data_IF_702389062073
#
_entry.id   IF_702389062073
#
_cell.length_a   1.000
_cell.length_b   1.000
_cell.length_c   1.000
_cell.angle_alpha   90.00
_cell.angle_beta   90.00
_cell.angle_gamma   90.00
#
_symmetry.space_group_name_H-M   'P 1'
#
loop_
_entity.id
_entity.type
_entity.pdbx_description
1 polymer ?
#
# COMPACT_ATOMS: atom_id res chain seq x y z
N UNK A 1 5.76 10.64 -72.91
CA UNK A 1 5.83 11.52 -71.75
C UNK A 1 6.62 10.55 -70.63
N UNK A 2 7.85 10.53 -70.58
CA UNK A 2 9.04 9.75 -70.69
C UNK A 2 9.02 8.99 -69.17
N UNK A 3 9.84 8.02 -69.09
CA UNK A 3 10.08 7.15 -67.14
C UNK A 3 10.39 8.31 -66.69
N UNK A 4 11.29 9.31 -66.87
CA UNK A 4 12.23 10.47 -66.05
C UNK A 4 11.00 11.28 -65.05
N UNK A 5 9.35 11.37 -65.78
CA UNK A 5 8.86 12.34 -64.62
C UNK A 5 8.29 12.07 -63.40
N UNK A 6 7.73 10.12 -63.75
CA UNK A 6 6.84 9.21 -62.77
C UNK A 6 8.50 9.18 -61.15
N UNK A 7 9.50 9.20 -61.78
CA UNK A 7 10.61 8.71 -61.04
C UNK A 7 10.13 10.41 -59.66
N UNK A 8 11.13 11.08 -60.51
CA UNK A 8 10.66 12.68 -59.74
C UNK A 8 9.56 13.08 -58.70
N UNK A 9 8.25 12.32 -59.19
CA UNK A 9 7.31 13.07 -58.55
C UNK A 9 6.96 11.68 -57.35
N UNK A 10 7.31 10.28 -57.41
CA UNK A 10 7.88 9.37 -56.26
C UNK A 10 8.56 9.85 -55.56
N UNK A 11 9.67 10.53 -55.80
CA UNK A 11 11.08 10.76 -54.62
C UNK A 11 10.30 11.92 -54.11
N UNK A 12 9.89 12.82 -54.70
CA UNK A 12 9.18 14.17 -54.25
C UNK A 12 8.79 14.07 -52.49
N UNK A 13 7.46 12.83 -53.03
CA UNK A 13 6.21 12.50 -52.13
C UNK A 13 6.98 12.04 -51.13
N UNK A 14 7.99 10.93 -51.40
CA UNK A 14 9.07 10.12 -50.23
C UNK A 14 9.46 11.15 -49.39
N UNK A 15 10.12 11.96 -49.82
CA UNK A 15 10.74 13.20 -49.05
C UNK A 15 10.37 13.85 -48.18
N UNK A 16 8.84 13.77 -48.52
CA UNK A 16 7.42 14.83 -48.36
C UNK A 16 6.81 14.58 -46.94
N UNK A 17 6.61 12.85 -47.35
CA UNK A 17 6.65 12.18 -46.29
C UNK A 17 6.94 11.66 -45.09
N UNK A 18 8.71 11.73 -45.49
CA UNK A 18 9.92 11.68 -44.19
C UNK A 18 9.88 12.53 -43.75
N UNK A 19 9.93 14.37 -44.12
CA UNK A 19 9.93 15.25 -43.34
C UNK A 19 8.83 15.66 -42.41
N UNK A 20 7.80 15.26 -43.48
CA UNK A 20 5.94 15.13 -42.08
C UNK A 20 6.58 14.13 -40.94
N UNK A 21 6.72 12.75 -41.61
CA UNK A 21 6.99 12.03 -39.91
C UNK A 21 8.33 12.50 -39.05
N UNK A 22 9.31 12.78 -39.32
CA UNK A 22 10.26 13.63 -38.69
C UNK A 22 9.62 14.93 -37.71
N UNK A 23 9.06 15.62 -38.68
CA UNK A 23 8.22 17.21 -38.33
C UNK A 23 7.35 16.71 -36.99
N UNK A 24 6.31 15.42 -36.80
CA UNK A 24 5.47 15.12 -36.34
C UNK A 24 6.24 14.43 -35.26
N UNK A 25 7.25 13.32 -35.49
CA UNK A 25 8.58 13.39 -34.55
C UNK A 25 8.72 13.96 -33.49
N UNK A 26 9.16 15.19 -33.95
CA UNK A 26 10.31 16.37 -33.39
C UNK A 26 8.56 17.51 -32.41
N UNK A 27 7.70 17.17 -33.03
CA UNK A 27 6.15 17.97 -32.34
C UNK A 27 5.81 17.09 -31.42
N UNK A 28 5.93 15.50 -31.47
CA UNK A 28 5.32 14.68 -30.30
C UNK A 28 6.46 14.35 -29.95
N UNK A 29 7.71 14.84 -29.49
CA UNK A 29 8.71 14.37 -29.01
C UNK A 29 9.09 14.97 -28.05
N UNK A 30 8.22 16.21 -27.37
CA UNK A 30 8.11 16.28 -25.60
C UNK A 30 6.97 15.67 -25.31
N UNK A 31 7.79 14.73 -24.78
CA UNK A 31 7.12 14.05 -23.47
C UNK A 31 7.16 14.91 -22.47
N UNK A 32 6.00 15.26 -21.96
CA UNK A 32 6.35 16.80 -21.17
C UNK A 32 6.29 16.30 -19.52
N UNK A 33 6.68 15.23 -19.49
CA UNK A 33 7.44 14.83 -18.39
C UNK A 33 8.70 14.12 -18.53
N UNK A 34 9.66 14.53 -17.34
CA UNK A 34 10.59 14.49 -17.43
C UNK A 34 11.01 12.58 -17.64
N UNK A 35 12.22 12.44 -18.15
CA UNK A 35 12.50 10.90 -18.54
C UNK A 35 12.51 10.13 -17.28
N UNK A 36 12.33 9.26 -16.91
CA UNK A 36 11.91 8.77 -15.36
C UNK A 36 13.24 8.69 -14.75
N UNK A 37 14.57 9.09 -15.41
CA UNK A 37 15.93 9.13 -15.03
C UNK A 37 16.23 9.64 -13.85
N UNK A 38 14.91 10.84 -13.38
CA UNK A 38 15.42 12.11 -12.84
C UNK A 38 14.63 12.20 -11.29
N UNK A 39 13.59 10.92 -11.45
CA UNK A 39 12.72 11.05 -9.78
C UNK A 39 13.56 10.03 -9.26
N UNK A 40 13.93 10.32 -7.90
CA UNK A 40 14.12 9.83 -6.50
C UNK A 40 14.09 8.26 -6.56
N UNK A 41 12.48 8.27 -7.39
CA UNK A 41 11.77 6.90 -7.12
C UNK A 41 12.31 6.16 -8.83
N UNK A 42 13.09 6.82 -9.67
CA UNK A 42 13.35 5.94 -10.24
C UNK A 42 14.62 4.89 -10.64
N UNK A 43 15.71 5.18 -9.58
CA UNK A 43 16.54 4.38 -9.12
C UNK A 43 15.91 3.59 -7.96
N UNK A 44 14.64 3.79 -7.50
CA UNK A 44 14.40 2.79 -6.73
C UNK A 44 13.00 1.54 -7.23
N UNK A 45 12.82 1.93 -8.52
CA UNK A 45 11.68 0.98 -9.24
C UNK A 45 11.52 0.11 -9.35
N UNK A 46 12.45 -0.78 -9.31
CA UNK A 46 12.18 -2.36 -9.27
C UNK A 46 11.69 -3.24 -7.81
N UNK A 47 12.10 -2.72 -7.00
CA UNK A 47 12.17 -2.88 -5.64
C UNK A 47 10.74 -2.03 -4.19
N UNK A 48 10.03 -1.30 -4.80
CA UNK A 48 9.23 -0.64 -4.33
C UNK A 48 7.71 -1.72 -4.16
N UNK A 49 7.29 -2.10 -2.38
CA UNK A 49 7.00 -3.00 -1.97
C UNK A 49 4.95 -2.37 -2.17
N UNK A 50 4.56 -2.59 -2.82
CA UNK A 50 3.03 -2.38 -2.87
C UNK A 50 2.42 -2.89 -1.98
N UNK A 51 2.70 -3.95 -0.32
CA UNK A 51 2.07 -3.76 0.66
C UNK A 51 2.89 -4.82 1.35
N UNK A 52 2.39 -5.35 2.07
CA UNK A 52 3.03 -6.28 3.15
C UNK A 52 2.45 -7.64 3.61
N UNK A 53 2.15 -9.02 3.48
CA UNK A 53 1.61 -10.20 3.52
C UNK A 53 2.41 -10.87 4.72
N UNK A 54 1.77 -11.69 5.79
CA UNK A 54 2.08 -12.77 6.55
C UNK A 54 2.93 -13.66 6.14
N UNK A 55 3.95 -14.07 6.01
CA UNK A 55 5.28 -14.95 5.12
C UNK A 55 4.64 -16.74 4.98
N UNK A 56 3.36 -16.79 5.25
CA UNK A 56 3.21 -18.15 5.81
C UNK A 56 1.54 -18.50 4.93
N UNK A 57 0.67 -19.54 5.20
CA UNK A 57 -0.53 -19.76 4.63
C UNK A 57 -1.16 -19.10 3.92
N UNK A 58 -2.36 -18.28 3.67
CA UNK A 58 -2.81 -17.29 3.05
C UNK A 58 -2.49 -15.80 3.15
N UNK A 59 -1.28 -15.59 3.25
CA UNK A 59 -0.88 -13.82 3.40
C UNK A 59 -1.62 -13.28 4.43
N UNK A 60 -2.72 -13.49 4.64
CA UNK A 60 -4.05 -13.12 6.05
C UNK A 60 -3.57 -13.58 7.33
N UNK A 61 -2.63 -13.97 7.64
CA UNK A 61 -2.26 -14.74 8.92
C UNK A 61 -3.22 -15.94 9.48
N UNK A 62 -3.67 -16.61 8.09
CA UNK A 62 -4.60 -17.57 8.06
C UNK A 62 -4.25 -18.35 7.13
N UNK A 63 -5.43 -19.46 7.00
CA UNK A 63 -5.00 -20.47 5.95
C UNK A 63 -4.89 -21.81 5.73
N UNK A 64 -5.24 -22.65 5.51
CA UNK A 64 -5.26 -24.00 5.46
C UNK A 64 -4.00 -25.09 5.25
N UNK A 65 -2.91 -25.64 5.69
CA UNK A 65 -1.85 -26.20 5.41
C UNK A 65 -2.22 -28.21 5.96
N UNK A 66 -1.33 -28.65 5.24
CA UNK A 66 -1.01 -30.15 5.28
C UNK A 66 0.37 -30.04 5.85
N UNK A 67 0.09 -31.07 7.07
CA UNK A 67 1.00 -31.77 7.63
C UNK A 67 1.74 -32.56 6.37
N UNK A 68 2.89 -32.39 6.26
CA UNK A 68 3.95 -33.28 5.40
C UNK A 68 3.75 -34.75 5.72
N UNK A 69 4.01 -34.99 7.10
CA UNK A 69 4.50 -36.51 7.62
C UNK A 69 3.01 -37.38 7.43
N UNK A 70 2.05 -36.90 8.03
CA UNK A 70 0.60 -37.51 8.25
C UNK A 70 -0.12 -36.99 7.01
N UNK A 71 -0.13 -36.74 6.22
CA UNK A 71 -1.22 -35.86 5.63
C UNK A 71 -2.34 -34.96 5.68
N UNK A 72 -2.47 -35.22 7.11
CA UNK A 72 -3.48 -34.75 7.55
C UNK A 72 -3.47 -32.84 7.30
N UNK A 73 -4.79 -32.45 6.90
CA UNK A 73 -4.94 -30.95 7.01
C UNK A 73 -5.23 -30.25 8.55
N UNK A 74 -4.82 -29.05 8.59
CA UNK A 74 -5.26 -28.22 9.67
C UNK A 74 -5.91 -26.95 9.29
N UNK A 75 -6.28 -25.79 9.88
CA UNK A 75 -6.22 -24.64 9.80
C UNK A 75 -6.14 -23.57 10.31
N UNK A 76 -5.18 -22.56 10.57
CA UNK A 76 -5.01 -21.18 10.59
C UNK A 76 -3.16 -21.07 11.63
N UNK A 77 -3.13 -20.48 12.19
CA UNK A 77 -1.85 -19.80 12.80
C UNK A 77 -1.91 -19.14 13.95
N UNK A 78 -0.93 -19.15 14.74
CA UNK A 78 -0.64 -18.88 15.82
C UNK A 78 0.36 -17.96 16.38
N UNK A 79 0.56 -17.00 16.99
CA UNK A 79 1.77 -16.36 17.47
C UNK A 79 2.28 -17.12 19.12
N UNK A 80 3.18 -17.85 18.95
CA UNK A 80 3.74 -18.65 20.55
C UNK A 80 4.55 -17.60 20.99
N UNK A 81 5.40 -16.94 20.51
CA UNK A 81 5.86 -15.70 21.24
C UNK A 81 6.07 -14.64 20.53
N UNK A 82 5.99 -13.38 21.34
CA UNK A 82 5.74 -11.78 20.93
C UNK A 82 7.24 -11.23 20.79
N UNK A 83 7.33 -10.11 19.90
CA UNK A 83 8.35 -9.03 20.05
C UNK A 83 8.03 -9.00 20.91
N UNK A 84 9.02 -8.37 21.53
CA UNK A 84 9.43 -7.86 22.96
C UNK A 84 8.54 -8.74 24.04
N UNK A 85 8.55 -9.81 24.21
CA UNK A 85 8.64 -10.77 24.86
C UNK A 85 9.64 -11.16 26.08
N UNK A 86 9.73 -10.96 27.41
CA UNK A 86 10.70 -11.53 28.02
C UNK A 86 10.21 -13.38 28.27
N UNK A 87 11.29 -14.03 27.96
CA UNK A 87 11.61 -15.41 27.84
C UNK A 87 13.06 -15.74 28.52
N UNK A 88 13.40 -17.00 28.97
CA UNK A 88 14.59 -17.38 29.41
C UNK A 88 15.83 -17.06 28.60
N UNK A 89 15.62 -17.18 27.11
CA UNK A 89 16.95 -16.71 26.25
C UNK A 89 17.16 -15.22 26.30
N UNK A 90 16.39 -14.38 27.20
CA UNK A 90 16.09 -12.74 26.69
C UNK A 90 14.94 -12.43 26.54
N UNK A 91 14.94 -11.44 25.45
CA UNK A 91 13.82 -10.47 24.56
C UNK A 91 13.67 -11.03 23.22
N UNK A 92 12.51 -11.39 23.28
CA UNK A 92 12.25 -11.92 22.19
C UNK A 92 12.09 -10.46 20.90
N UNK A 93 12.74 -11.06 19.79
CA UNK A 93 13.02 -9.59 18.59
C UNK A 93 12.16 -9.92 17.49
N UNK A 94 11.12 -11.01 17.62
CA UNK A 94 10.43 -10.88 16.35
C UNK A 94 8.44 -11.86 16.58
N UNK A 95 8.15 -12.55 16.33
CA UNK A 95 7.45 -13.15 16.36
C UNK A 95 7.28 -14.62 16.15
N UNK A 96 7.06 -15.36 16.86
CA UNK A 96 7.15 -17.04 16.65
C UNK A 96 5.96 -17.81 16.13
N UNK A 97 5.79 -18.25 14.92
CA UNK A 97 4.40 -18.41 14.17
C UNK A 97 4.43 -19.88 13.81
N UNK A 98 3.22 -20.34 14.67
CA UNK A 98 3.10 -21.94 14.55
C UNK A 98 1.82 -22.11 14.06
N UNK A 99 1.60 -23.68 13.55
CA UNK A 99 0.21 -23.58 12.91
C UNK A 99 -0.53 -24.35 13.88
N UNK A 100 -1.69 -24.06 14.33
CA UNK A 100 -2.89 -24.57 15.09
C UNK A 100 -3.05 -25.96 14.91
N UNK A 101 -2.08 -26.72 14.10
CA UNK A 101 -2.08 -28.76 14.28
C UNK A 101 -1.39 -28.97 15.59
N UNK A 102 -0.38 -27.83 15.93
CA UNK A 102 0.82 -28.28 17.00
C UNK A 102 1.77 -29.55 16.82
N UNK A 103 2.63 -29.57 18.08
CA UNK A 103 3.43 -30.38 17.36
C UNK A 103 4.60 -30.41 16.50
N UNK A 104 4.66 -30.94 15.73
CA UNK A 104 5.34 -31.02 14.40
C UNK A 104 4.52 -30.63 12.77
N UNK A 105 3.52 -30.34 13.18
CA UNK A 105 2.35 -29.94 11.82
C UNK A 105 3.04 -29.24 11.08
N UNK A 106 3.77 -28.26 10.92
CA UNK A 106 4.24 -27.40 10.18
C UNK A 106 5.54 -27.20 9.92
N UNK A 107 6.31 -28.38 10.14
CA UNK A 107 7.68 -28.67 9.53
C UNK A 107 7.45 -28.80 8.39
N UNK A 108 8.24 -27.96 7.38
CA UNK A 108 8.47 -27.88 5.81
C UNK A 108 7.19 -26.82 5.51
N UNK A 109 6.24 -26.40 5.90
CA UNK A 109 5.58 -25.70 5.56
C UNK A 109 5.92 -24.41 4.41
N UNK A 110 5.58 -24.06 3.37
CA UNK A 110 5.96 -23.24 2.51
C UNK A 110 5.90 -21.47 3.51
N UNK A 111 7.48 -20.84 2.86
CA UNK A 111 7.59 -19.75 4.04
C UNK A 111 8.01 -18.83 2.34
N UNK A 112 7.01 -17.51 2.37
CA UNK A 112 6.93 -16.57 1.30
C UNK A 112 7.47 -15.06 1.81
N UNK A 113 8.09 -14.11 1.18
CA UNK A 113 8.73 -12.94 1.26
C UNK A 113 7.51 -12.51 1.60
N UNK A 114 7.43 -11.36 2.57
CA UNK A 114 6.33 -10.52 3.02
C UNK A 114 6.09 -9.59 2.70
N UNK A 115 7.33 -8.94 1.06
CA UNK A 115 6.88 -8.00 0.60
C UNK A 115 7.64 -8.06 -0.37
N UNK A 116 7.50 -7.41 -1.66
CA UNK A 116 8.83 -7.42 -2.71
C UNK A 116 10.12 -6.90 -2.06
N UNK A 117 11.42 -7.19 -2.60
CA UNK A 117 12.35 -6.45 -2.10
C UNK A 117 13.81 -7.30 -2.64
N UNK A 118 14.82 -7.03 -1.77
CA UNK A 118 16.39 -7.29 -1.95
C UNK A 118 16.94 -8.55 -1.10
N UNK A 119 17.33 -9.87 -1.47
CA UNK A 119 17.84 -11.01 -0.37
C UNK A 119 18.93 -10.42 0.17
N UNK A 120 19.40 -9.82 1.18
CA UNK A 120 20.71 -9.51 1.16
C UNK A 120 21.43 -10.44 1.91
N UNK A 121 20.71 -12.06 2.60
CA UNK A 121 21.33 -12.68 2.93
C UNK A 121 20.66 -14.03 2.86
N UNK A 122 21.07 -15.24 2.85
CA UNK A 122 20.30 -16.65 2.38
C UNK A 122 21.60 -17.57 2.76
N UNK A 123 21.59 -18.51 3.62
CA UNK A 123 22.22 -19.20 4.39
C UNK A 123 21.95 -19.68 5.44
N UNK A 124 22.80 -21.12 5.70
CA UNK A 124 22.91 -21.55 7.02
C UNK A 124 23.61 -20.60 7.94
N UNK A 125 23.18 -20.84 9.25
CA UNK A 125 24.06 -19.80 10.75
C UNK A 125 24.47 -20.99 11.41
N UNK A 126 24.13 -22.00 11.40
CA UNK A 126 23.61 -23.00 12.48
C UNK A 126 22.88 -23.01 13.46
N UNK A 127 23.28 -23.97 14.45
CA UNK A 127 22.36 -24.15 15.68
C UNK A 127 22.65 -23.02 16.29
N UNK A 128 21.32 -22.28 17.05
CA UNK A 128 20.05 -22.78 17.03
C UNK A 128 19.55 -21.76 16.04
N UNK A 129 20.30 -20.95 14.73
CA UNK A 129 19.55 -20.12 14.25
C UNK A 129 19.34 -20.68 12.54
N UNK A 130 19.79 -22.02 12.46
CA UNK A 130 19.64 -22.66 11.40
C UNK A 130 19.61 -21.79 9.91
N UNK A 131 18.98 -22.11 8.84
CA UNK A 131 19.33 -21.43 7.70
C UNK A 131 18.08 -20.41 8.00
N UNK A 132 18.38 -19.08 7.68
CA UNK A 132 18.35 -17.81 7.73
C UNK A 132 18.12 -16.69 6.01
N UNK A 133 16.90 -16.23 6.17
CA UNK A 133 16.80 -15.65 4.84
C UNK A 133 16.71 -14.29 5.01
N UNK A 134 17.18 -12.97 4.89
CA UNK A 134 16.71 -11.66 5.20
C UNK A 134 17.01 -10.63 4.42
N UNK A 135 15.94 -10.00 3.85
CA UNK A 135 15.21 -9.37 3.33
C UNK A 135 14.88 -7.70 3.06
N UNK A 136 15.92 -6.55 2.40
CA UNK A 136 15.78 -5.51 2.72
C UNK A 136 14.20 -5.07 1.68
N UNK A 137 13.21 -3.95 1.96
CA UNK A 137 12.54 -4.08 1.46
C UNK A 137 11.80 -2.44 1.73
N UNK A 138 11.73 -1.56 0.28
CA UNK A 138 11.97 -0.09 0.23
C UNK A 138 10.25 -0.37 -0.13
N UNK A 139 9.69 0.94 0.90
CA UNK A 139 8.25 1.30 0.35
C UNK A 139 7.50 2.51 0.51
N UNK A 140 6.94 2.78 0.46
CA UNK A 140 6.06 4.36 0.29
C UNK A 140 5.16 4.77 1.24
N UNK A 141 5.67 5.52 2.30
CA UNK A 141 4.40 6.19 3.22
C UNK A 141 4.74 7.50 3.90
N UNK A 142 3.54 7.87 4.32
CA UNK A 142 3.60 9.05 4.30
C UNK A 142 4.42 10.14 3.21
N UNK A 143 4.12 10.02 1.89
CA UNK A 143 5.00 11.14 0.95
C UNK A 143 6.42 10.39 0.76
N UNK A 144 7.12 9.43 1.78
CA UNK A 144 8.63 9.43 1.42
C UNK A 144 8.93 8.07 1.43
N UNK A 145 9.76 7.51 1.01
CA UNK A 145 10.56 6.50 0.48
C UNK A 145 10.96 6.13 1.58
N UNK A 146 10.61 4.20 2.34
CA UNK A 146 11.11 4.15 3.75
C UNK A 146 11.56 3.15 3.49
N UNK A 147 12.37 2.52 4.78
CA UNK A 147 13.18 1.41 4.65
C UNK A 147 12.85 0.47 5.81
N UNK A 148 12.60 -1.08 5.42
CA UNK A 148 12.66 -2.02 6.58
C UNK A 148 12.76 -3.25 6.41
N UNK A 149 13.75 -4.02 6.89
CA UNK A 149 13.99 -5.64 6.40
C UNK A 149 13.60 -6.63 7.28
N UNK A 150 12.63 -7.34 6.78
CA UNK A 150 12.51 -9.12 7.33
C UNK A 150 13.37 -10.16 7.50
N UNK A 151 13.60 -10.58 8.33
CA UNK A 151 14.23 -12.04 8.83
C UNK A 151 12.82 -13.17 9.12
N UNK A 152 13.47 -14.23 8.04
CA UNK A 152 13.00 -15.31 8.61
C UNK A 152 13.88 -16.06 8.86
N UNK A 153 13.39 -17.18 9.97
CA UNK A 153 15.00 -18.04 10.40
C UNK A 153 13.98 -19.34 11.00
N UNK A 154 15.11 -20.29 11.38
CA UNK A 154 15.02 -21.58 11.72
C UNK A 154 14.33 -22.77 10.55
N UNK A 155 14.87 -21.96 9.42
CA UNK A 155 14.29 -22.86 8.31
C UNK A 155 15.24 -23.95 7.95
N UNK A 156 14.29 -24.86 7.24
CA UNK A 156 14.40 -26.29 6.79
C UNK A 156 15.18 -26.57 5.44
N UNK A 157 14.63 -25.59 4.51
CA UNK A 157 14.80 -25.49 3.17
C UNK A 157 15.65 -23.97 2.52
N UNK A 158 16.23 -23.27 2.17
CA UNK A 158 16.36 -22.26 1.59
C UNK A 158 16.28 -22.12 0.33
N UNK A 159 15.27 -21.42 -0.41
CA UNK A 159 14.51 -21.30 -1.84
C UNK A 159 14.70 -20.10 -2.63
N UNK A 160 15.90 -19.36 -2.16
CA UNK A 160 16.07 -17.76 -2.47
C UNK A 160 18.24 -17.91 -2.35
N UNK A 161 18.36 -16.89 -2.82
CA UNK A 161 20.02 -16.56 -2.74
C UNK A 161 19.98 -14.76 -2.88
N UNK A 162 21.32 -14.67 -2.24
CA UNK A 162 21.83 -13.63 -2.09
C UNK A 162 21.90 -12.70 -3.00
N UNK A 163 21.10 -11.60 -2.87
CA UNK A 163 21.55 -10.42 -4.35
C UNK A 163 19.99 -11.13 -4.94
N UNK A 164 19.12 -11.87 -5.19
CA UNK A 164 18.05 -11.99 -6.01
C UNK A 164 16.77 -11.04 -5.45
N UNK A 165 16.22 -10.67 -6.40
CA UNK A 165 15.21 -9.61 -6.08
C UNK A 165 14.01 -10.60 -6.09
N UNK A 166 13.32 -10.51 -5.13
CA UNK A 166 11.64 -11.23 -4.51
C UNK A 166 10.75 -10.45 -5.16
N UNK A 167 9.68 -10.81 -5.41
CA UNK A 167 8.21 -10.50 -5.11
C UNK A 167 7.24 -10.74 -3.82
N UNK A 168 6.52 -9.76 -3.92
CA UNK A 168 5.67 -10.52 -2.32
C UNK A 168 4.90 -11.81 -2.79
N UNK A 169 4.67 -12.06 -1.40
CA UNK A 169 5.16 -13.52 -2.09
C UNK A 169 5.32 -14.96 -2.34
N UNK A 170 6.66 -14.71 -3.21
CA UNK A 170 7.82 -15.31 -3.70
C UNK A 170 8.03 -16.44 -2.45
N UNK A 171 8.06 -17.65 -2.76
CA UNK A 171 8.65 -18.46 -1.78
C UNK A 171 9.92 -18.44 -1.48
N UNK A 172 10.30 -18.29 -0.55
CA UNK A 172 12.02 -18.10 -0.62
C UNK A 172 12.75 -18.96 0.95
N UNK A 173 11.68 -20.03 1.28
CA UNK A 173 12.19 -21.25 2.01
C UNK A 173 11.03 -22.40 3.10
N UNK A 174 11.20 -23.56 3.88
CA UNK A 174 10.48 -23.77 4.45
C UNK A 174 10.39 -23.75 5.90
N UNK A 175 9.16 -24.07 7.02
CA UNK A 175 9.31 -23.93 8.14
C UNK A 175 10.51 -24.87 8.48
N UNK A 176 11.14 -24.62 9.61
CA UNK A 176 12.41 -25.50 10.50
C UNK A 176 12.04 -25.50 11.65
N UNK A 177 13.36 -26.48 12.26
CA UNK A 177 13.26 -26.54 14.06
C UNK A 177 14.94 -25.94 14.04
N UNK A 178 15.44 -25.01 13.18
CA UNK A 178 16.86 -24.29 13.88
C UNK A 178 17.88 -25.67 13.91
N UNK A 179 18.33 -26.52 13.29
CA UNK A 179 18.70 -27.63 13.30
C UNK A 179 18.66 -28.44 14.49
N UNK A 180 17.24 -29.02 14.93
CA UNK A 180 17.10 -29.82 16.20
C UNK A 180 16.91 -28.64 17.40
N UNK A 181 17.49 -27.27 17.25
CA UNK A 181 17.07 -26.55 18.57
C UNK A 181 16.00 -26.49 19.22
N UNK A 182 14.91 -26.01 18.49
CA UNK A 182 13.68 -26.03 18.66
C UNK A 182 12.43 -26.32 18.32
N UNK A 183 11.40 -26.92 18.74
CA UNK A 183 10.18 -27.27 18.08
C UNK A 183 10.05 -26.67 16.39
N UNK A 184 9.58 -27.24 15.66
CA UNK A 184 9.28 -26.26 14.09
C UNK A 184 8.51 -25.45 14.57
N UNK A 185 8.89 -24.20 13.98
CA UNK A 185 8.25 -22.94 13.73
C UNK A 185 8.90 -21.97 12.61
N UNK A 186 8.15 -20.65 12.73
CA UNK A 186 8.81 -19.50 11.80
C UNK A 186 9.28 -18.65 12.61
N UNK A 187 10.15 -18.42 13.34
CA UNK A 187 10.75 -17.36 13.43
C UNK A 187 10.90 -16.37 12.79
N UNK A 188 10.15 -15.01 13.31
CA UNK A 188 9.87 -13.92 12.13
C UNK A 188 9.84 -12.75 12.04
N UNK A 189 10.94 -11.76 11.76
CA UNK A 189 11.53 -10.24 12.43
C UNK A 189 10.88 -9.22 11.30
N UNK A 190 10.16 -8.25 11.87
CA UNK A 190 10.27 -7.04 11.02
C UNK A 190 11.52 -5.41 11.38
N UNK A 191 12.65 -5.58 11.17
CA UNK A 191 13.66 -4.56 11.71
C UNK A 191 13.39 -2.70 11.32
N UNK A 192 13.46 -2.17 11.76
CA UNK A 192 13.03 -0.46 12.02
C UNK A 192 14.54 -0.18 10.87
N UNK A 193 15.62 -1.08 11.11
CA UNK A 193 17.09 0.00 10.32
C UNK A 193 17.55 -1.48 10.01
N UNK A 194 18.75 -1.16 9.65
CA UNK A 194 19.91 -2.25 9.61
C UNK A 194 20.52 -2.95 10.28
N UNK A 195 21.42 -4.01 10.60
CA UNK A 195 21.99 -4.55 11.88
C UNK A 195 23.89 -4.44 10.74
N UNK A 196 24.03 -3.89 10.02
CA UNK A 196 25.28 -3.84 9.16
C UNK A 196 26.35 -3.82 10.08
N UNK A 197 26.69 -3.02 10.81
CA UNK A 197 27.44 -3.40 12.23
C UNK A 197 27.54 -4.94 12.87
N UNK A 198 26.62 -5.61 12.99
CA UNK A 198 26.43 -6.87 13.67
C UNK A 198 25.55 -8.12 12.27
N UNK A 199 25.91 -8.56 13.25
CA UNK A 199 25.49 -10.32 12.19
C UNK A 199 23.60 -9.98 12.14
N UNK A 200 23.60 -10.65 10.88
CA UNK A 200 22.37 -10.80 10.72
C UNK A 200 21.53 -11.82 11.81
N UNK A 201 21.96 -11.99 12.19
CA UNK A 201 21.73 -13.29 13.59
C UNK A 201 22.05 -12.47 15.11
N UNK A 202 22.50 -11.44 15.32
CA UNK A 202 22.61 -10.26 16.10
C UNK A 202 21.22 -10.69 17.17
N UNK A 203 21.58 -11.43 18.04
CA UNK A 203 20.88 -11.34 19.94
C UNK A 203 20.96 -10.53 20.13
N UNK A 204 20.82 -8.97 20.88
CA UNK A 204 20.16 -7.85 21.54
C UNK A 204 20.94 -8.32 23.14
N UNK A 205 19.68 -9.73 23.36
CA UNK A 205 20.08 -9.68 24.72
C UNK A 205 21.50 -9.92 25.40
N UNK A 206 22.48 -10.58 24.64
CA UNK A 206 23.36 -10.91 24.43
C UNK A 206 24.25 -9.62 24.94
N UNK A 207 24.20 -8.70 24.39
CA UNK A 207 24.78 -7.32 24.54
C UNK A 207 24.06 -6.38 25.93
N UNK A 208 23.65 -7.30 26.41
CA UNK A 208 22.87 -6.89 27.69
C UNK A 208 21.31 -5.21 27.12
N UNK A 209 20.79 -5.68 26.22
CA UNK A 209 19.98 -4.87 25.49
C UNK A 209 18.70 -5.61 26.34
N UNK A 210 17.62 -4.18 26.58
CA UNK A 210 16.42 -4.25 27.55
C UNK A 210 15.23 -4.62 26.20
N UNK A 211 13.64 -4.53 26.27
CA UNK A 211 12.41 -4.48 25.83
C UNK A 211 12.46 -3.37 25.60
N UNK A 212 13.13 -2.14 25.63
CA UNK A 212 12.58 -0.87 25.23
C UNK A 212 13.58 -0.70 23.84
N UNK A 213 14.76 -0.95 24.28
CA UNK A 213 16.06 -1.10 22.98
C UNK A 213 15.24 -2.11 22.01
N UNK A 214 14.78 -3.00 22.32
CA UNK A 214 14.01 -4.29 21.16
C UNK A 214 12.73 -3.18 20.37
N UNK A 215 12.05 -2.85 21.28
CA UNK A 215 10.68 -1.79 20.78
C UNK A 215 11.40 -0.63 19.81
N UNK A 216 12.39 0.02 20.12
CA UNK A 216 13.01 0.70 19.18
C UNK A 216 13.42 0.27 18.11
N UNK A 217 13.94 -0.97 17.89
CA UNK A 217 14.72 -1.27 16.62
C UNK A 217 14.13 -1.69 16.11
N UNK A 218 12.91 -2.77 16.59
CA UNK A 218 11.80 -3.95 15.90
C UNK A 218 10.52 -3.55 15.71
N UNK A 219 9.60 -3.94 14.90
CA UNK A 219 8.58 -3.82 14.89
C UNK A 219 7.70 -5.36 15.43
N UNK A 220 6.78 -5.12 15.61
CA UNK A 220 5.86 -6.41 15.96
C UNK A 220 5.56 -6.46 14.46
N UNK A 221 5.83 -7.78 13.67
CA UNK A 221 5.55 -8.02 12.32
C UNK A 221 4.06 -8.16 12.52
N UNK A 222 2.98 -8.68 13.16
CA UNK A 222 1.95 -9.00 12.64
C UNK A 222 0.77 -7.42 13.05
N UNK A 223 1.48 -6.77 13.98
CA UNK A 223 1.12 -5.33 13.45
C UNK A 223 1.91 -4.29 12.59
N UNK A 224 2.61 -4.59 12.01
CA UNK A 224 2.92 -3.80 10.85
C UNK A 224 2.60 -4.27 9.67
N UNK A 225 2.65 -5.54 9.32
CA UNK A 225 1.64 -6.03 8.30
C UNK A 225 0.51 -5.63 8.49
N UNK A 226 -0.08 -5.70 9.16
CA UNK A 226 -1.92 -5.53 9.16
C UNK A 226 -2.21 -3.89 9.07
N UNK A 227 -0.78 -3.24 9.08
CA UNK A 227 -1.57 -1.90 8.67
C UNK A 227 -0.70 -0.65 7.14
N UNK A 228 0.22 -1.87 6.72
CA UNK A 228 0.68 -2.43 5.41
C UNK A 228 0.41 -3.02 4.65
N UNK A 229 -0.94 -3.55 4.92
CA UNK A 229 -1.46 -4.59 3.46
C UNK A 229 -1.10 -4.21 2.46
N UNK A 230 -1.67 -2.78 2.12
CA UNK A 230 -1.61 -2.44 0.56
C UNK A 230 -1.18 -0.83 0.66
N UNK A 231 -0.13 -0.71 -0.24
CA UNK A 231 0.93 0.56 -0.36
C UNK A 231 0.63 0.60 -1.51
N UNK A 232 0.42 2.33 -1.80
CA UNK A 232 0.27 2.87 -3.21
C UNK A 232 1.72 3.33 -3.15
N UNK A 233 1.83 2.69 -4.73
CA UNK A 233 3.13 3.23 -4.79
C UNK A 233 3.00 4.73 -5.66
N UNK A 234 3.55 5.64 -5.65
CA UNK A 234 3.05 6.95 -6.29
C UNK A 234 3.40 6.82 -7.81
N UNK A 235 4.93 6.15 -7.53
CA UNK A 235 5.54 5.90 -9.46
C UNK A 235 5.16 5.10 -10.20
N UNK A 236 3.92 4.23 -9.77
CA UNK A 236 2.94 3.55 -10.67
C UNK A 236 1.65 3.66 -10.83
N UNK A 237 1.43 5.27 -10.22
CA UNK A 237 -0.01 5.30 -10.82
C UNK A 237 0.27 6.40 -11.43
N UNK A 238 -0.44 7.42 -12.24
CA UNK A 238 -0.49 8.84 -12.92
C UNK A 238 -0.67 9.81 -12.21
N UNK A 239 -1.72 9.47 -11.38
CA UNK A 239 -2.32 11.25 -10.07
C UNK A 239 -2.67 10.01 -9.36
N UNK A 240 -2.32 11.11 -8.03
CA UNK A 240 -2.47 10.69 -6.45
C UNK A 240 -2.83 11.75 -6.01
N UNK A 241 -3.88 11.66 -4.71
CA UNK A 241 -4.28 12.72 -3.85
C UNK A 241 -4.16 12.17 -2.63
N UNK A 242 -3.07 12.61 -1.77
CA UNK A 242 -2.46 12.30 -0.34
C UNK A 242 -3.06 12.94 0.79
N UNK A 243 -4.10 12.19 1.65
CA UNK A 243 -4.57 13.24 2.43
C UNK A 243 -4.11 12.96 3.51
N UNK A 244 -3.83 14.17 4.38
CA UNK A 244 -3.35 13.56 6.28
C UNK A 244 -4.05 14.39 6.79
N UNK A 245 -4.85 13.78 7.37
CA UNK A 245 -6.08 14.70 8.89
C UNK A 245 -5.94 15.06 9.57
N UNK A 246 -4.50 14.20 10.10
CA UNK A 246 -3.78 15.35 11.47
C UNK A 246 -3.28 16.56 10.81
N UNK A 247 -2.44 16.71 9.71
CA UNK A 247 -1.87 17.57 9.30
C UNK A 247 -2.47 18.68 8.26
N UNK A 248 -4.22 18.73 8.69
CA UNK A 248 -4.80 19.20 7.62
C UNK A 248 -4.41 19.37 6.01
N UNK A 249 -3.58 18.27 5.65
CA UNK A 249 -2.96 18.69 4.42
C UNK A 249 -3.90 17.41 3.04
N UNK A 250 -3.52 18.06 2.12
CA UNK A 250 -3.68 16.96 0.82
C UNK A 250 -2.09 17.46 -0.07
N UNK A 251 -2.02 16.35 -0.19
CA UNK A 251 -0.73 15.89 -1.33
C UNK A 251 -0.79 15.72 -2.81
N UNK A 252 -0.82 16.52 -3.80
CA UNK A 252 -1.19 15.93 -5.40
C UNK A 252 0.34 15.51 -5.74
N UNK A 253 0.62 13.99 -6.32
CA UNK A 253 1.75 13.47 -7.56
C UNK A 253 0.94 13.15 -8.28
N UNK A 254 1.72 13.65 -9.48
CA UNK A 254 1.36 13.09 -10.63
C UNK A 254 3.06 12.18 -11.10
N UNK A 255 2.69 11.04 -11.56
CA UNK A 255 3.91 10.19 -11.82
C UNK A 255 4.81 9.86 -10.99
N UNK A 256 4.50 10.11 -9.40
CA UNK A 256 5.55 10.15 -8.45
C UNK A 256 6.37 11.71 -8.17
N UNK A 257 6.08 12.68 -8.44
CA UNK A 257 6.73 14.13 -8.23
C UNK A 257 5.41 14.71 -7.55
N UNK A 258 5.82 15.24 -6.55
CA UNK A 258 5.25 16.12 -5.54
C UNK A 258 4.66 17.34 -6.79
N UNK A 259 3.37 17.56 -6.69
CA UNK A 259 3.19 18.56 -7.84
C UNK A 259 2.77 20.08 -6.74
N UNK A 260 2.11 19.52 -5.94
CA UNK A 260 1.57 20.44 -4.83
C UNK A 260 0.69 19.97 -3.64
N UNK A 261 1.04 20.94 -2.64
CA UNK A 261 0.27 20.11 -1.72
C UNK A 261 -0.74 21.71 -0.99
N UNK A 262 -1.76 20.98 -0.79
CA UNK A 262 -2.59 21.96 -0.05
C UNK A 262 -2.94 21.66 1.30
N UNK A 263 -3.91 22.85 1.75
CA UNK A 263 -4.61 22.84 2.96
C UNK A 263 -6.04 22.35 2.69
N UNK A 264 -6.64 21.56 3.60
CA UNK A 264 -7.67 21.30 3.50
C UNK A 264 -8.47 21.56 4.89
N UNK A 265 -9.99 21.24 5.14
CA UNK A 265 -10.26 21.37 5.90
C UNK A 265 -11.10 20.12 6.24
N UNK A 266 -11.45 19.44 7.33
CA UNK A 266 -12.10 18.50 7.26
C UNK A 266 -13.48 18.17 8.05
N UNK A 267 -13.88 16.86 8.03
CA UNK A 267 -15.08 16.61 8.93
C UNK A 267 -15.27 17.23 10.36
N UNK A 268 -16.55 17.50 10.76
CA UNK A 268 -16.55 17.89 12.51
C UNK A 268 -16.22 16.75 13.13
N UNK A 269 -16.87 15.32 12.98
CA UNK A 269 -15.40 14.43 13.66
C UNK A 269 -14.32 13.86 12.76
N UNK A 270 -13.59 14.46 13.03
CA UNK A 270 -11.77 14.52 12.32
C UNK A 270 -11.44 13.56 12.50
N UNK A 271 -11.45 13.05 14.13
CA UNK A 271 -10.84 11.69 14.68
C UNK A 271 -11.47 10.15 13.99
N UNK A 272 -10.71 9.50 13.85
CA UNK A 272 -10.84 8.07 13.35
C UNK A 272 -11.97 7.80 11.76
N UNK A 273 -11.71 6.09 11.53
CA UNK A 273 -12.55 6.40 9.91
C UNK A 273 -14.13 6.24 10.26
N UNK A 274 -14.64 6.64 8.78
CA UNK A 274 -15.90 6.75 9.17
C UNK A 274 -16.65 4.91 9.00
N UNK A 275 -17.36 5.02 10.01
CA UNK A 275 -18.16 3.22 9.96
C UNK A 275 -19.72 3.66 9.79
N UNK A 276 -20.10 4.74 9.54
CA UNK A 276 -22.11 4.66 9.30
C UNK A 276 -22.44 5.59 8.87
N UNK A 277 -23.29 5.90 8.55
CA UNK A 277 -24.08 7.16 8.21
C UNK A 277 -24.59 8.15 9.03
N UNK A 278 -24.35 9.38 9.14
CA UNK A 278 -24.63 10.43 10.41
C UNK A 278 -23.40 10.39 11.40
N UNK A 279 -21.96 9.52 11.20
CA UNK A 279 -21.30 9.91 12.17
C UNK A 279 -20.49 11.02 12.04
N UNK A 280 -20.44 11.79 11.02
CA UNK A 280 -19.87 12.69 10.64
C UNK A 280 -18.38 12.52 10.69
N UNK A 281 -17.74 11.65 10.34
CA UNK A 281 -16.28 11.10 10.37
C UNK A 281 -16.39 11.03 8.80
N UNK A 282 -15.18 10.96 8.13
CA UNK A 282 -14.20 11.31 6.96
C UNK A 282 -13.65 9.53 7.01
N UNK A 283 -13.68 8.84 5.70
CA UNK A 283 -13.62 7.62 5.80
C UNK A 283 -11.77 8.01 5.16
N UNK A 284 -10.93 6.48 5.82
CA UNK A 284 -9.79 5.89 6.22
C UNK A 284 -9.30 4.69 4.93
N UNK A 285 -8.67 5.00 4.54
CA UNK A 285 -8.20 3.76 3.39
C UNK A 285 -7.73 4.18 1.87
N UNK A 286 -8.27 3.66 1.01
CA UNK A 286 -8.14 3.96 -0.64
C UNK A 286 -9.18 4.21 -1.22
N UNK A 287 -9.49 5.48 -2.00
CA UNK A 287 -10.87 6.29 -2.68
C UNK A 287 -9.93 6.21 -3.52
N UNK A 288 -11.18 6.36 -5.22
CA UNK A 288 -10.91 6.73 -6.50
C UNK A 288 -11.77 8.20 -6.69
N UNK A 289 -11.19 9.09 -6.94
CA UNK A 289 -12.54 10.14 -8.16
C UNK A 289 -13.39 9.52 -9.06
N UNK A 290 -14.62 9.11 -9.22
CA UNK A 290 -15.62 8.59 -9.78
C UNK A 290 -16.84 9.60 -10.39
N UNK A 291 -16.47 10.72 -9.90
CA UNK A 291 -17.69 11.56 -10.98
C UNK A 291 -16.93 12.68 -10.36
N UNK A 292 -17.44 14.02 -11.08
CA UNK A 292 -16.98 15.56 -11.25
C UNK A 292 -17.74 16.42 -12.05
N UNK A 293 -18.17 17.29 -11.01
CA UNK A 293 -19.16 18.22 -11.32
C UNK A 293 -18.70 19.90 -11.00
N UNK A 294 -19.11 21.07 -11.96
CA UNK A 294 -18.95 22.37 -11.98
C UNK A 294 -20.15 22.44 -11.17
N UNK A 295 -20.27 24.04 -10.31
CA UNK A 295 -21.41 24.96 -10.13
C UNK A 295 -21.84 25.52 -11.40
N UNK A 296 -22.74 26.39 -11.22
CA UNK A 296 -23.30 26.52 -10.35
C UNK A 296 -24.40 24.78 -9.59
N UNK A 297 -23.89 24.60 -8.55
CA UNK A 297 -24.99 24.01 -7.67
C UNK A 297 -26.59 24.23 -6.95
N UNK A 298 -27.74 23.12 -7.17
CA UNK A 298 -28.62 23.56 -5.92
C UNK A 298 -29.46 23.19 -5.33
N UNK A 299 -30.48 23.23 -4.62
CA UNK A 299 -30.43 22.58 -3.28
C UNK A 299 -29.96 22.60 -2.23
N UNK A 300 -30.20 22.70 -0.36
CA UNK A 300 -30.08 23.27 0.07
C UNK A 300 -28.62 22.90 0.82
N UNK A 301 -27.83 22.17 0.28
CA UNK A 301 -26.14 22.30 0.30
C UNK A 301 -25.47 22.96 -0.62
N UNK A 302 -25.86 23.51 -1.54
CA UNK A 302 -25.48 23.73 -2.66
C UNK A 302 -24.04 24.82 -2.55
N UNK A 303 -24.61 25.87 -1.60
CA UNK A 303 -23.74 26.67 -1.47
C UNK A 303 -21.47 26.79 -0.39
N UNK A 304 -22.13 25.04 0.18
CA UNK A 304 -21.02 24.39 0.45
C UNK A 304 -20.48 23.86 -0.05
N UNK A 305 -20.39 23.69 -1.36
CA UNK A 305 -19.58 23.19 -2.54
C UNK A 305 -18.92 23.73 -3.27
N UNK A 306 -18.73 25.18 -3.42
CA UNK A 306 -17.94 25.81 -3.97
C UNK A 306 -18.03 26.22 -5.56
N UNK A 307 -17.25 25.77 -6.31
CA UNK A 307 -17.00 25.63 -7.44
C UNK A 307 -16.57 24.37 -8.23
N UNK A 308 -16.82 23.74 -7.53
CA UNK A 308 -16.50 22.02 -8.18
C UNK A 308 -16.98 21.12 -6.99
N UNK A 309 -17.28 19.90 -7.12
CA UNK A 309 -17.61 18.77 -6.94
C UNK A 309 -16.68 17.58 -7.51
N UNK A 310 -16.12 16.83 -6.78
CA UNK A 310 -15.28 15.73 -6.87
C UNK A 310 -15.78 14.29 -6.20
N UNK A 311 -16.43 13.52 -6.59
CA UNK A 311 -16.86 12.28 -5.97
C UNK A 311 -15.68 11.33 -5.92
N UNK A 312 -15.75 10.46 -4.39
CA UNK A 312 -15.06 9.43 -3.99
C UNK A 312 -16.16 7.93 -4.14
N UNK A 313 -15.33 6.82 -4.42
CA UNK A 313 -16.44 5.78 -4.91
C UNK A 313 -16.12 5.35 -3.26
N UNK A 314 -16.86 5.80 -2.46
CA UNK A 314 -17.25 5.69 -1.09
C UNK A 314 -18.80 5.20 -0.73
N UNK A 315 -19.41 3.96 -0.06
CA UNK A 315 -18.19 2.86 0.35
C UNK A 315 -17.65 2.37 -0.78
N UNK A 316 -15.85 2.30 -0.46
CA UNK A 316 -15.34 0.70 -1.20
C UNK A 316 -15.55 -0.27 -0.73
N UNK A 317 -14.85 -1.13 -1.30
CA UNK A 317 -14.98 -2.68 -1.44
C UNK A 317 -14.63 -3.08 0.14
N UNK A 318 -13.53 -2.67 0.87
CA UNK A 318 -13.13 -2.87 1.89
C UNK A 318 -14.49 -2.55 3.38
N UNK A 319 -15.15 -0.86 2.81
CA UNK A 319 -15.84 -0.62 3.69
C UNK A 319 -17.30 -1.83 3.65
N UNK A 320 -17.15 -1.67 2.34
CA UNK A 320 -18.91 -3.16 1.88
C UNK A 320 -18.25 -4.31 3.17
N UNK A 321 -16.91 -4.83 2.51
CA UNK A 321 -16.25 -6.23 3.40
C UNK A 321 -16.78 -5.98 5.02
N UNK A 322 -16.15 -4.71 5.73
CA UNK A 322 -16.44 -4.13 7.10
C UNK A 322 -17.90 -4.39 7.63
N UNK A 323 -18.73 -3.66 6.51
CA UNK A 323 -20.43 -3.50 6.83
C UNK A 323 -20.88 -5.29 6.82
N UNK A 324 -20.71 -6.11 5.93
CA UNK A 324 -21.33 -6.84 5.76
C UNK A 324 -20.67 -8.01 7.06
N UNK A 325 -19.58 -7.94 7.57
CA UNK A 325 -18.83 -8.22 8.58
C UNK A 325 -19.49 -8.47 9.96
N UNK A 326 -19.77 -7.26 10.01
CA UNK A 326 -20.73 -6.46 11.15
C UNK A 326 -22.23 -6.29 11.16
N UNK A 327 -22.95 -6.86 10.17
CA UNK A 327 -23.90 -7.19 9.57
C UNK A 327 -24.79 -5.94 9.45
N UNK A 328 -23.94 -4.75 9.13
CA UNK A 328 -24.58 -3.50 8.94
C UNK A 328 -25.64 -3.35 7.66
N UNK A 329 -24.64 -4.08 6.55
CA UNK A 329 -25.21 -4.35 5.44
C UNK A 329 -25.61 -5.83 4.91
N UNK A 330 -26.72 -6.24 4.09
CA UNK A 330 -26.78 -7.19 3.35
C UNK A 330 -26.07 -8.09 2.32
N UNK A 331 -26.13 -9.10 1.93
CA UNK A 331 -25.18 -9.74 1.35
C UNK A 331 -25.26 -9.21 -0.30
N UNK A 332 -26.44 -8.89 -0.19
CA UNK A 332 -27.09 -7.52 -1.69
C UNK A 332 -26.41 -6.74 -2.23
N UNK A 333 -26.51 -5.66 -0.53
CA UNK A 333 -26.44 -4.61 -0.70
C UNK A 333 -24.30 -4.41 -1.13
N UNK A 334 -23.88 -5.64 -0.20
CA UNK A 334 -22.46 -5.91 -0.51
C UNK A 334 -22.17 -6.09 -2.18
N UNK A 335 -22.63 -6.97 -2.50
CA UNK A 335 -22.67 -7.55 -4.12
C UNK A 335 -22.65 -6.34 -5.06
N UNK A 336 -24.03 -5.84 -4.87
CA UNK A 336 -23.99 -3.77 -5.80
C UNK A 336 -23.52 -3.00 -5.12
N UNK A 337 -22.70 -2.87 -3.96
CA UNK A 337 -21.65 -1.50 -4.03
C UNK A 337 -20.39 -2.15 -4.60
N UNK A 338 -19.69 -3.53 -4.35
CA UNK A 338 -18.67 -4.33 -5.32
C UNK A 338 -18.56 -4.16 -6.76
N UNK A 339 -19.98 -4.62 -7.16
CA UNK A 339 -20.12 -4.17 -8.82
C UNK A 339 -19.97 -2.57 -9.07
N UNK A 340 -20.51 -1.65 -8.01
CA UNK A 340 -20.04 -0.55 -8.21
C UNK A 340 -18.84 0.17 -8.41
N UNK A 341 -18.15 -0.56 -7.59
CA UNK A 341 -17.05 0.15 -7.70
C UNK A 341 -16.04 -0.30 -8.61
N UNK A 342 -16.04 -1.97 -9.14
CA UNK A 342 -15.20 -1.96 -10.51
C UNK A 342 -15.88 -1.76 -11.73
N UNK A 343 -17.11 -1.39 -11.72
CA UNK A 343 -17.49 -0.44 -12.69
C UNK A 343 -17.20 1.14 -12.47
N UNK A 344 -16.39 1.69 -11.90
CA UNK A 344 -15.86 3.28 -11.45
C UNK A 344 -17.52 3.67 -11.46
N UNK A 345 -18.81 3.23 -10.97
CA UNK A 345 -19.96 4.08 -10.80
C UNK A 345 -20.23 4.30 -9.12
N UNK A 346 -21.02 5.52 -8.91
CA UNK A 346 -20.99 5.61 -7.66
C UNK A 346 -21.83 4.53 -6.86
N UNK A 347 -21.64 4.11 -5.69
CA UNK A 347 -22.09 2.87 -4.81
C UNK A 347 -22.84 3.37 -4.06
N UNK A 348 -23.98 2.37 -3.73
CA UNK A 348 -25.07 2.80 -2.99
C UNK A 348 -24.77 3.58 -1.66
N UNK A 349 -25.78 4.68 -1.89
CA UNK A 349 -25.32 5.90 -0.72
C UNK A 349 -26.77 5.39 0.50
N UNK A 350 -27.36 4.58 -0.24
CA UNK A 350 -28.70 4.75 1.40
C UNK A 350 -28.84 3.43 2.17
N UNK A 351 -27.55 2.82 2.40
CA UNK A 351 -27.15 1.80 3.32
C UNK A 351 -26.17 2.49 4.43
N UNK A 352 -26.77 1.62 5.78
CA UNK A 352 -25.84 1.64 6.70
C UNK A 352 -24.78 2.61 6.67
N UNK A 353 -23.49 2.31 5.64
CA UNK A 353 -22.38 2.82 5.31
C UNK A 353 -22.50 4.40 4.96
N UNK A 354 -23.55 4.54 4.59
CA UNK A 354 -23.91 5.75 4.17
C UNK A 354 -23.13 6.02 2.55
N UNK A 355 -22.73 7.10 2.05
CA UNK A 355 -22.29 7.56 1.27
C UNK A 355 -22.24 9.06 1.13
N UNK A 356 -21.73 9.77 -0.55
CA UNK A 356 -21.74 11.45 -1.27
C UNK A 356 -20.79 11.54 -0.26
N UNK A 357 -19.23 11.09 -0.15
CA UNK A 357 -18.12 11.52 0.08
C UNK A 357 -17.51 12.37 -1.08
N UNK A 358 -17.19 13.22 -0.95
CA UNK A 358 -15.99 13.94 -2.31
C UNK A 358 -14.85 14.76 -1.60
N UNK A 359 -14.46 15.36 -2.70
CA UNK A 359 -13.33 16.97 -2.49
C UNK A 359 -14.63 17.93 -3.18
N UNK A 360 -14.42 19.07 -2.13
CA UNK A 360 -15.38 20.17 -3.08
C UNK A 360 -14.74 22.02 -2.39
N UNK A 361 -15.33 22.51 -2.40
CA UNK A 361 -15.30 23.96 -2.19
C UNK A 361 -15.65 24.15 -0.70
N UNK A 362 -15.73 25.45 0.01
CA UNK A 362 -16.45 26.02 0.88
C UNK A 362 -17.27 27.13 0.63
N UNK A 363 -18.23 27.25 1.70
CA UNK A 363 -18.45 28.77 1.78
C UNK A 363 -18.10 29.19 2.55
N UNK A 364 -17.85 30.86 2.09
CA UNK A 364 -17.08 32.04 3.40
C UNK A 364 -15.63 32.27 2.41
N UNK A 365 -14.96 32.66 2.82
CA UNK A 365 -13.49 33.04 3.01
C UNK A 365 -12.32 31.83 3.39
N UNK A 366 -11.50 31.64 2.83
CA UNK A 366 -10.33 30.62 3.36
C UNK A 366 -8.97 31.52 3.46
N UNK A 367 -8.10 31.94 4.79
CA UNK A 367 -8.10 30.55 5.40
C UNK A 367 -9.19 30.64 6.48
N UNK A 368 -9.72 29.47 6.97
CA UNK A 368 -10.82 29.13 8.09
C UNK A 368 -10.26 29.22 9.41
N UNK A 369 -10.47 29.80 10.26
CA UNK A 369 -10.09 30.13 12.03
C UNK A 369 -10.76 28.55 12.63
N UNK A 370 -11.99 27.74 11.95
CA UNK A 370 -11.88 26.29 12.20
C UNK A 370 -12.04 25.58 11.09
N UNK A 371 -11.48 24.25 10.90
CA UNK A 371 -11.34 23.40 10.02
C UNK A 371 -11.93 22.15 9.74
N UNK A 372 -12.78 22.10 10.91
CA UNK A 372 -13.31 20.45 11.33
C UNK A 372 -14.99 20.96 10.65
N UNK A 373 -15.33 20.87 9.81
CA UNK A 373 -16.64 21.93 8.80
C UNK A 373 -17.53 20.59 8.23
N UNK A 374 -16.91 19.68 7.68
CA UNK A 374 -17.85 19.12 6.68
C UNK A 374 -18.40 17.53 7.48
N UNK A 375 -19.46 17.10 6.82
CA UNK A 375 -20.05 16.06 7.40
C UNK A 375 -19.56 14.70 6.78
N UNK A 376 -18.21 14.56 6.70
CA UNK A 376 -17.32 13.24 5.85
C UNK A 376 -16.52 13.94 5.11
N UNK A 377 -16.81 14.82 3.75
CA UNK A 377 -15.85 15.10 2.52
C UNK A 377 -14.76 16.48 3.10
N UNK A 378 -14.00 16.51 2.10
CA UNK A 378 -12.60 16.84 2.41
C UNK A 378 -12.83 18.50 1.47
N UNK A 379 -12.80 19.20 2.28
CA UNK A 379 -12.76 20.50 1.67
C UNK A 379 -11.86 21.62 1.10
N UNK A 380 -11.22 22.19 0.17
CA UNK A 380 -10.55 22.77 0.14
C UNK A 380 -11.01 24.51 -0.64
N UNK A 381 -9.85 25.14 -0.25
CA UNK A 381 -9.57 26.39 -1.10
C UNK A 381 -10.96 26.44 -2.26
N UNK A 382 -11.40 27.00 -2.51
CA UNK A 382 -11.97 27.38 -3.63
C UNK A 382 -11.53 28.07 -4.67
N UNK A 383 -10.30 28.70 -4.57
CA UNK A 383 -9.47 29.25 -5.71
C UNK A 383 -8.30 27.77 -5.66
N UNK A 384 -7.97 27.72 -5.26
CA UNK A 384 -7.17 25.82 -5.63
C UNK A 384 -8.04 24.86 -6.33
N UNK A 385 -9.06 24.80 -5.63
CA UNK A 385 -9.97 24.33 -5.90
C UNK A 385 -10.38 24.41 -7.81
N UNK A 386 -10.76 25.88 -8.06
CA UNK A 386 -10.65 25.74 -9.08
C UNK A 386 -10.16 25.69 -10.07
N UNK A 387 -8.41 26.08 -9.86
CA UNK A 387 -7.38 25.69 -10.76
C UNK A 387 -7.31 24.56 -11.22
N UNK A 388 -7.49 23.58 -9.99
CA UNK A 388 -6.87 22.26 -10.32
C UNK A 388 -7.43 21.30 -10.44
N UNK A 389 -9.34 21.50 -10.53
CA UNK A 389 -9.81 20.88 -10.66
C UNK A 389 -9.95 20.12 -12.11
N UNK A 390 -9.29 20.43 -13.22
CA UNK A 390 -9.14 19.89 -14.44
C UNK A 390 -7.92 18.78 -14.36
N UNK A 391 -7.34 18.94 -13.35
CA UNK A 391 -5.92 18.85 -13.32
C UNK A 391 -6.02 17.04 -11.77
N UNK A 392 -6.90 16.56 -11.97
CA UNK A 392 -7.10 15.78 -11.27
C UNK A 392 -8.36 14.59 -12.07
N UNK A 393 -7.88 13.73 -12.37
CA UNK A 393 -8.81 13.27 -13.51
C UNK A 393 -9.89 11.95 -12.96
N UNK A 394 -10.60 11.62 -13.28
CA UNK A 394 -11.31 10.58 -12.90
C UNK A 394 -10.80 9.28 -13.23
N UNK A 395 -10.56 8.69 -11.70
CA UNK A 395 -9.69 7.47 -11.60
C UNK A 395 -8.74 8.14 -10.86
N UNK A 396 -8.44 8.91 -10.65
CA UNK A 396 -7.31 9.08 -9.79
C UNK A 396 -7.29 8.75 -8.27
N UNK A 397 -6.37 7.88 -7.90
CA UNK A 397 -6.29 7.89 -6.22
C UNK A 397 -6.36 8.41 -5.45
N UNK A 398 -7.19 8.29 -4.19
CA UNK A 398 -7.32 9.33 -2.82
C UNK A 398 -7.00 8.32 -1.97
N UNK A 399 -5.25 8.41 -1.27
CA UNK A 399 -5.25 7.96 0.09
C UNK A 399 -5.77 8.77 1.15
N UNK A 400 -6.61 8.63 2.22
CA UNK A 400 -7.15 9.72 3.32
C UNK A 400 -6.37 8.45 4.69
N UNK A 401 -5.51 9.36 5.20
CA UNK A 401 -4.81 8.90 6.42
C UNK A 401 -5.02 9.73 7.59
N UNK A 402 -5.27 8.76 9.15
CA UNK A 402 -5.47 9.72 10.19
C UNK A 402 -4.34 11.31 10.17
#
# INVERSE_FOLDING_TARGET
MTFKSKVIIVSLSTVVITIIIFLVRKYFKKDPYPSKSESVFSILNTNLSDGFDFPFGDGNGGGSYTDIQSGKSYNGWYIATSTAETYELGIHTGEDWNGKGGGNTDFGQPIYSTAAGTVLEAKDFGAPWGNVVYIEHYFHENGQVKKVFSLYAHLNEIKTEKGKVVKRRELIGTIGDGHKSYPPHLHFEIRKQSMESKSVTYWPSSDNKNTQWVKTNYFSPSKFISTHRKIIVPVTVSDLLWVKKHEYSMKYYRYGKLEKTFEIALSQNSKGAKQMQGDNKMPEGEYRIIQKSRGPFSGDVAEYFGPAWMRLNYPNNFDAERGLKNSMISQNQYNSIVKANNELREPDKTTALGGGIGIHGWKGSWPLSFRDLTWGCISMNNSDLDTWYKKFPIGTIVIIQP
#
